data_IF_890150066871
#
_entry.id   IF_890150066871
#
_cell.length_a   1.000
_cell.length_b   1.000
_cell.length_c   1.000
_cell.angle_alpha   90.00
_cell.angle_beta   90.00
_cell.angle_gamma   90.00
#
_symmetry.space_group_name_H-M   'P 1'
#
loop_
_entity.id
_entity.type
_entity.pdbx_description
1 polymer ?
#
# COMPACT_ATOMS: atom_id res chain seq x y z
N UNK A 1 -7.10 8.85 2.06
CA UNK A 1 -6.13 9.30 3.26
C UNK A 1 -4.78 9.50 2.66
N UNK A 2 -3.66 10.45 3.02
CA UNK A 2 -2.64 10.97 1.96
C UNK A 2 -1.55 10.39 3.77
N UNK A 3 -0.71 9.53 3.51
CA UNK A 3 0.89 9.25 4.39
C UNK A 3 2.32 9.70 3.33
N UNK A 4 2.79 10.27 4.53
CA UNK A 4 4.14 10.87 3.74
C UNK A 4 4.88 10.02 4.27
N UNK A 5 6.48 9.45 3.21
CA UNK A 5 7.07 7.98 3.47
C UNK A 5 8.68 8.77 3.02
N UNK A 6 9.68 8.97 4.10
CA UNK A 6 11.00 8.97 4.02
C UNK A 6 11.48 8.30 2.81
N UNK A 7 12.39 8.59 1.25
CA UNK A 7 12.98 7.52 0.99
C UNK A 7 14.04 7.37 1.16
N UNK A 8 14.62 6.42 1.52
CA UNK A 8 16.05 5.74 1.84
C UNK A 8 16.89 5.85 0.58
N UNK A 9 18.42 5.85 0.86
CA UNK A 9 19.37 5.73 0.56
C UNK A 9 19.49 4.19 -0.03
N UNK A 10 19.13 3.16 0.73
CA UNK A 10 19.21 1.97 0.61
C UNK A 10 17.90 1.51 -0.68
N UNK A 11 17.24 2.49 -0.99
CA UNK A 11 15.79 2.25 -1.34
C UNK A 11 16.22 2.34 -3.24
N UNK A 12 17.44 2.98 -3.46
CA UNK A 12 17.84 3.28 -4.34
C UNK A 12 18.72 1.92 -5.43
N UNK A 13 18.07 2.07 -6.64
CA UNK A 13 18.66 1.03 -7.95
C UNK A 13 20.34 2.00 -8.14
N UNK A 14 20.95 1.12 -8.99
CA UNK A 14 22.15 1.71 -9.44
C UNK A 14 22.25 2.98 -10.83
N UNK A 15 20.56 3.23 -10.88
CA UNK A 15 20.50 4.30 -11.38
C UNK A 15 19.81 5.92 -10.93
N UNK A 16 19.89 5.92 -9.96
CA UNK A 16 19.51 6.35 -8.97
C UNK A 16 18.22 6.62 -8.51
N UNK A 17 17.57 5.44 -8.95
CA UNK A 17 16.17 5.62 -9.13
C UNK A 17 15.38 4.56 -7.43
N UNK A 18 14.49 5.03 -7.25
CA UNK A 18 13.73 4.19 -5.99
C UNK A 18 13.50 2.88 -6.80
N UNK A 19 14.04 1.55 -6.12
CA UNK A 19 13.88 0.14 -6.58
C UNK A 19 12.42 -0.42 -6.61
N UNK A 20 11.94 -1.34 -7.26
CA UNK A 20 10.79 -1.91 -7.43
C UNK A 20 10.35 -2.72 -6.49
N UNK A 21 11.32 -2.98 -5.66
CA UNK A 21 11.18 -3.79 -4.14
C UNK A 21 10.68 -2.85 -3.30
N UNK A 22 11.39 -1.42 -3.11
CA UNK A 22 11.20 -0.64 -1.71
C UNK A 22 9.48 -0.18 -2.43
N UNK A 23 9.42 -0.48 -3.73
CA UNK A 23 7.68 0.68 -3.38
C UNK A 23 6.93 -0.33 -3.07
N UNK A 24 7.19 -2.12 -2.99
CA UNK A 24 6.36 -2.77 -2.33
C UNK A 24 5.89 -2.05 -0.55
N UNK A 25 7.34 -1.80 0.03
CA UNK A 25 7.16 -1.40 1.17
C UNK A 25 6.52 -0.18 1.67
N UNK A 26 6.91 0.64 0.79
CA UNK A 26 5.69 1.57 0.60
C UNK A 26 4.50 2.14 0.83
N UNK A 27 4.18 0.88 -0.42
CA UNK A 27 2.35 0.66 -0.21
C UNK A 27 2.30 -0.02 1.06
N UNK A 28 2.91 -1.31 1.64
CA UNK A 28 2.71 -1.50 2.69
C UNK A 28 2.43 -0.61 3.90
N UNK A 29 3.53 0.40 4.25
CA UNK A 29 3.30 1.27 5.07
C UNK A 29 2.15 1.87 4.66
N UNK A 30 1.76 2.40 3.53
CA UNK A 30 0.20 3.54 3.54
C UNK A 30 -0.57 2.81 3.83
N UNK A 31 -0.86 1.41 3.53
CA UNK A 31 -1.58 0.27 3.97
C UNK A 31 -2.00 0.58 5.32
N UNK A 32 -0.82 0.28 6.22
CA UNK A 32 -1.08 -0.09 7.33
C UNK A 32 -1.41 1.29 8.01
N UNK A 33 -1.39 2.69 7.49
CA UNK A 33 -1.75 3.35 7.96
C UNK A 33 -3.26 3.62 7.87
N UNK A 34 -3.59 3.54 6.82
CA UNK A 34 -5.25 3.26 6.46
C UNK A 34 -6.02 2.67 7.28
N UNK A 35 -5.08 1.63 7.40
CA UNK A 35 -6.34 0.52 8.39
C UNK A 35 -6.61 0.73 10.29
N UNK A 36 -5.41 1.33 10.27
CA UNK A 36 -5.28 2.26 11.60
C UNK A 36 -6.10 2.82 11.54
N UNK A 37 -5.77 3.82 10.68
CA UNK A 37 -6.72 5.05 10.69
C UNK A 37 -8.87 4.79 10.91
N UNK A 38 -8.89 3.55 10.35
CA UNK A 38 -10.38 3.40 9.56
C UNK A 38 -10.35 2.06 10.76
N UNK A 39 -9.80 2.28 12.62
CA UNK A 39 -10.17 1.19 13.26
C UNK A 39 -10.33 -0.26 12.57
N UNK A 40 -9.78 -0.31 11.57
CA UNK A 40 -10.01 -1.84 11.08
C UNK A 40 -8.72 -2.60 11.29
N UNK A 41 -9.05 -2.87 12.93
CA UNK A 41 -7.90 -3.53 13.47
C UNK A 41 -7.60 -4.95 13.66
N UNK A 42 -6.36 -5.42 13.16
CA UNK A 42 -6.67 -7.01 12.82
C UNK A 42 -6.38 -7.45 14.48
N UNK A 43 -7.36 -8.73 14.77
CA UNK A 43 -7.36 -9.12 16.36
C UNK A 43 -7.64 -10.29 15.87
N UNK A 44 -7.86 -11.22 17.20
CA UNK A 44 -7.58 -12.29 17.37
C UNK A 44 -8.80 -13.29 16.90
N UNK A 45 -9.76 -12.63 16.28
CA UNK A 45 -10.56 -12.90 15.16
C UNK A 45 -10.97 -13.03 13.85
N UNK A 46 -10.33 -12.19 13.31
CA UNK A 46 -9.68 -12.36 11.40
C UNK A 46 -8.68 -11.57 11.36
N UNK A 47 -7.89 -11.71 10.40
CA UNK A 47 -6.70 -11.89 9.58
C UNK A 47 -6.71 -11.03 8.63
N UNK A 48 -5.88 -10.53 7.40
CA UNK A 48 -6.08 -9.94 6.42
C UNK A 48 -4.70 -10.38 5.38
N UNK A 49 -5.41 -10.72 4.46
CA UNK A 49 -4.05 -11.37 3.23
C UNK A 49 -4.17 -10.92 2.29
N UNK A 50 -2.98 -10.45 1.37
CA UNK A 50 -2.80 -9.62 0.35
C UNK A 50 -2.91 -11.50 -0.73
N UNK A 51 -4.42 -10.76 -1.62
CA UNK A 51 -4.25 -11.94 -2.51
C UNK A 51 -4.00 -11.54 -4.17
N UNK A 52 -3.35 -9.98 -4.08
CA UNK A 52 -2.90 -9.30 -5.22
C UNK A 52 -2.48 -8.29 -5.25
N UNK A 53 -1.53 -7.93 -6.13
CA UNK A 53 -0.97 -6.54 -5.81
C UNK A 53 -0.26 -6.11 -7.21
N UNK A 54 -1.29 -5.16 -7.78
CA UNK A 54 -0.29 -4.78 -8.63
C UNK A 54 -0.11 -3.10 -8.96
N UNK A 55 1.35 -2.81 -9.45
CA UNK A 55 2.37 -1.68 -9.21
C UNK A 55 2.34 -1.32 -10.76
N UNK A 56 1.52 -0.09 -11.40
CA UNK A 56 2.01 0.51 -12.85
C UNK A 56 2.75 1.71 -12.36
N UNK A 57 4.16 1.35 -13.13
CA UNK A 57 5.45 2.78 -12.86
C UNK A 57 5.03 3.52 -13.96
N UNK A 58 4.87 4.94 -13.73
CA UNK A 58 4.30 5.91 -14.50
C UNK A 58 5.60 6.82 -14.73
N UNK A 59 6.65 7.03 -14.24
CA UNK A 59 7.77 7.65 -13.73
C UNK A 59 8.79 7.06 -13.11
N UNK A 60 10.34 7.46 -12.91
CA UNK A 60 11.24 7.05 -12.23
C UNK A 60 11.08 8.00 -10.95
N UNK A 61 10.93 7.45 -9.22
CA UNK A 61 11.23 7.86 -8.20
C UNK A 61 12.69 8.54 -8.15
N UNK A 62 13.48 9.64 -8.07
CA UNK A 62 15.07 9.88 -7.37
C UNK A 62 14.60 10.22 -6.24
N UNK A 63 16.05 10.36 -5.73
CA UNK A 63 16.32 10.70 -4.21
C UNK A 63 15.86 11.88 -3.87
N UNK A 64 15.36 12.29 -3.24
CA UNK A 64 14.88 13.59 -2.67
C UNK A 64 14.66 13.47 -0.93
N UNK A 65 15.25 14.48 -0.27
CA UNK A 65 15.48 14.31 1.46
C UNK A 65 13.18 14.97 1.68
N UNK A 66 12.71 15.22 0.34
CA UNK A 66 11.55 15.42 0.82
C UNK A 66 10.37 14.05 0.76
N UNK A 67 9.48 14.26 1.50
CA UNK A 67 8.83 12.86 1.83
C UNK A 67 8.03 12.43 0.04
N UNK A 68 7.97 11.10 -0.14
CA UNK A 68 6.85 11.00 -1.20
C UNK A 68 5.80 10.69 -0.48
N UNK A 69 4.67 11.48 -1.05
CA UNK A 69 2.81 11.14 -0.71
C UNK A 69 2.55 9.76 -1.19
N UNK A 70 1.85 9.12 -0.60
CA UNK A 70 0.89 8.33 -0.88
C UNK A 70 -0.63 8.37 -0.60
N UNK A 71 -1.35 8.42 -1.51
CA UNK A 71 -2.73 8.71 -1.67
C UNK A 71 -3.64 7.01 -1.09
N UNK A 72 -4.22 7.07 -0.62
CA UNK A 72 -4.92 5.72 -0.50
C UNK A 72 -6.37 6.00 -0.28
N UNK A 73 -7.04 5.45 -0.87
CA UNK A 73 -8.44 4.60 -0.45
C UNK A 73 -8.61 3.18 -0.44
N UNK A 74 -10.05 2.82 -0.13
CA UNK A 74 -10.83 1.67 -0.06
C UNK A 74 -11.52 1.58 -1.51
N UNK A 75 -11.68 0.79 -1.89
CA UNK A 75 -12.85 0.16 -2.92
C UNK A 75 -13.41 -1.34 -3.64
N UNK A 76 -14.29 -1.49 -3.95
CA UNK A 76 -14.49 -2.76 -4.07
C UNK A 76 -14.77 -3.44 -3.25
N UNK A 77 -15.46 -3.29 -2.48
CA UNK A 77 -16.21 -3.74 -0.92
C UNK A 77 -16.83 -4.96 -1.46
N UNK A 78 -16.62 -6.17 -1.01
CA UNK A 78 -17.10 -7.22 -1.25
C UNK A 78 -17.28 -8.07 0.47
N UNK A 79 -18.21 -9.15 0.39
CA UNK A 79 -18.49 -9.76 1.60
C UNK A 79 -17.26 -10.19 2.37
N UNK A 80 -16.12 -11.02 2.04
CA UNK A 80 -15.08 -11.14 2.39
C UNK A 80 -13.83 -10.77 1.80
N UNK A 81 -13.66 -9.55 1.33
CA UNK A 81 -12.69 -8.69 0.62
C UNK A 81 -12.58 -7.41 0.18
N UNK A 82 -11.74 -6.78 -0.06
CA UNK A 82 -11.63 -5.32 -0.57
C UNK A 82 -10.61 -4.66 -1.47
N UNK A 83 -10.31 -3.90 -2.08
CA UNK A 83 -9.53 -3.37 -2.69
C UNK A 83 -8.92 -1.63 -1.98
N UNK A 84 -7.73 -1.65 -2.19
CA UNK A 84 -7.16 -0.52 -1.54
C UNK A 84 -6.50 0.12 -2.81
N UNK A 85 -6.56 1.16 -3.63
CA UNK A 85 -5.71 2.34 -4.23
C UNK A 85 -4.94 2.62 -3.98
N UNK A 86 -3.97 3.25 -4.83
CA UNK A 86 -2.67 4.32 -4.31
C UNK A 86 -1.90 4.75 -5.20
N UNK A 87 -1.74 6.29 -5.11
CA UNK A 87 -1.16 6.77 -5.78
C UNK A 87 -0.19 7.69 -5.32
N UNK A 88 0.78 7.27 -6.12
CA UNK A 88 2.34 7.89 -5.34
C UNK A 88 2.68 8.86 -6.28
N UNK A 89 3.10 9.86 -5.31
CA UNK A 89 3.55 11.63 -5.60
C UNK A 89 4.91 11.89 -5.28
N UNK A 90 5.50 12.22 -6.38
CA UNK A 90 6.48 12.64 -6.01
C UNK A 90 6.37 14.10 -5.26
N UNK A 91 7.90 14.94 -4.68
CA UNK A 91 7.50 16.45 -4.35
C UNK A 91 7.08 17.39 -5.12
N UNK A 92 7.25 17.04 -6.56
CA UNK A 92 6.08 18.01 -6.82
C UNK A 92 4.74 17.52 -7.28
N UNK A 93 4.28 17.36 -6.42
CA UNK A 93 2.98 16.87 -6.59
C UNK A 93 2.60 15.75 -7.56
N UNK A 94 3.60 15.48 -8.88
CA UNK A 94 3.23 14.63 -9.59
C UNK A 94 2.99 12.86 -9.45
N UNK A 95 2.14 12.33 -10.37
CA UNK A 95 2.10 10.52 -10.16
C UNK A 95 3.15 10.23 -10.54
N UNK A 96 3.83 9.27 -9.62
CA UNK A 96 5.43 8.83 -10.09
C UNK A 96 4.90 6.79 -10.37
N UNK A 97 3.83 6.38 -9.47
CA UNK A 97 3.14 5.16 -10.10
C UNK A 97 1.95 4.99 -9.47
N UNK A 98 0.72 4.44 -9.53
CA UNK A 98 -0.60 4.05 -9.44
C UNK A 98 -0.13 2.37 -9.42
N UNK A 99 -1.28 1.95 -8.05
CA UNK A 99 -1.14 0.72 -7.36
C UNK A 99 -2.75 0.51 -6.75
N UNK A 100 -2.89 -0.95 -7.03
CA UNK A 100 -3.86 -1.55 -6.22
C UNK A 100 -3.63 -2.97 -5.58
N UNK A 101 -4.23 -3.09 -4.68
CA UNK A 101 -4.06 -4.04 -3.86
C UNK A 101 -5.23 -4.91 -3.18
N UNK A 102 -5.28 -5.93 -3.52
CA UNK A 102 -6.69 -6.77 -3.12
C UNK A 102 -6.52 -7.51 -1.85
N UNK A 103 -7.36 -7.27 -1.07
CA UNK A 103 -7.16 -8.05 0.23
C UNK A 103 -8.14 -8.92 0.63
N UNK A 104 -8.39 -9.97 1.24
CA UNK A 104 -9.11 -10.70 1.49
C UNK A 104 -9.08 -11.10 3.34
N UNK A 105 -10.54 -11.23 3.88
CA UNK A 105 -10.34 -11.12 5.72
C UNK A 105 -10.88 -12.51 5.82
N UNK A 106 -9.77 -13.04 6.60
CA UNK A 106 -9.88 -14.82 6.74
C UNK A 106 -9.62 -14.63 8.36
N UNK A 107 -10.20 -16.00 8.66
CA UNK A 107 -10.01 -17.15 10.05
C UNK A 107 -8.63 -17.06 10.24
N UNK A 108 -7.70 -16.75 11.37
CA UNK A 108 -6.54 -16.41 11.37
C UNK A 108 -5.62 -18.33 11.79
N UNK A 109 -6.97 -19.01 12.63
CA UNK A 109 -6.56 -20.34 12.38
C UNK A 109 -6.93 -21.15 11.33
N UNK A 110 -7.55 -21.31 10.34
CA UNK A 110 -8.20 -22.05 9.37
C UNK A 110 -7.78 -21.61 8.04
N UNK A 111 -7.48 -19.88 7.86
CA UNK A 111 -6.97 -19.64 6.96
C UNK A 111 -8.40 -19.30 5.78
N UNK A 112 -9.63 -19.43 5.86
CA UNK A 112 -10.90 -19.79 5.12
C UNK A 112 -11.30 -18.37 5.28
N UNK A 113 -11.88 -17.53 3.87
CA UNK A 113 -12.62 -16.25 3.69
C UNK A 113 -13.73 -16.47 5.27
N UNK A 114 -14.01 -15.02 5.59
CA UNK A 114 -14.53 -14.88 6.83
C UNK A 114 -15.57 -13.26 6.27
N UNK A 115 -16.64 -13.21 6.68
CA UNK A 115 -17.20 -12.31 6.17
C UNK A 115 -16.86 -11.06 7.55
N UNK A 116 -16.44 -9.84 6.42
CA UNK A 116 -15.85 -8.76 6.95
C UNK A 116 -16.68 -8.50 8.25
N UNK A 117 -16.58 -7.78 9.26
CA UNK A 117 -17.02 -7.35 10.38
C UNK A 117 -18.04 -5.48 10.03
#
# INVERSE_FOLDING_TARGET
MRLEIQRRFSDLDPLGHVNNVAYHDYLQEARMGLISDLDAVVNDDYAMVVVSQEIRHVKPLEYSRKPVVIETRVTDMARTSYSIVYRVLDEKGDIAAEATTRLAVVDPVSGRPIRMP
#
